data_IF_209455794379
#
_entry.id   IF_209455794379
#
_cell.length_a   1.000
_cell.length_b   1.000
_cell.length_c   1.000
_cell.angle_alpha   90.00
_cell.angle_beta   90.00
_cell.angle_gamma   90.00
#
_symmetry.space_group_name_H-M   'P 1'
#
loop_
_entity.id
_entity.type
_entity.pdbx_description
1 polymer ?
#
# COMPACT_ATOMS: atom_id res chain seq x y z
N UNK A 1 -14.17 3.57 -48.25
CA UNK A 1 -13.05 3.86 -49.34
C UNK A 1 -12.03 4.29 -47.91
N UNK A 2 -11.89 4.12 -46.82
CA UNK A 2 -11.10 4.55 -45.48
C UNK A 2 -10.36 4.01 -44.60
N UNK A 3 -11.18 2.51 -44.59
CA UNK A 3 -10.66 1.27 -43.69
C UNK A 3 -9.12 0.69 -44.40
N UNK A 4 -9.18 0.82 -46.17
CA UNK A 4 -7.96 0.12 -46.44
C UNK A 4 -6.61 0.95 -46.26
N UNK A 5 -7.27 2.30 -46.25
CA UNK A 5 -5.44 2.99 -46.57
C UNK A 5 -5.35 3.05 -44.41
N UNK A 6 -5.98 2.82 -43.76
CA UNK A 6 -5.92 2.77 -42.20
C UNK A 6 -5.06 1.86 -41.98
N UNK A 7 -5.40 0.54 -42.66
CA UNK A 7 -4.59 -0.76 -42.44
C UNK A 7 -3.28 -0.53 -43.05
N UNK A 8 -2.93 -0.40 -44.30
CA UNK A 8 -1.87 -0.33 -44.93
C UNK A 8 -0.76 1.00 -43.89
N UNK A 9 -1.45 2.13 -43.57
CA UNK A 9 -0.79 2.86 -42.81
C UNK A 9 0.03 2.11 -41.73
N UNK A 10 -0.76 1.13 -40.61
CA UNK A 10 -0.15 0.15 -40.12
C UNK A 10 0.83 -0.58 -40.17
N UNK A 11 0.70 -1.58 -41.52
CA UNK A 11 1.69 -2.14 -42.21
C UNK A 11 2.76 -1.47 -42.09
N UNK A 12 3.06 -0.37 -42.64
CA UNK A 12 3.79 0.68 -42.75
C UNK A 12 4.75 1.31 -41.56
N UNK A 13 3.90 1.56 -40.66
CA UNK A 13 4.40 2.31 -39.67
C UNK A 13 4.77 1.00 -38.68
N UNK A 14 4.62 -0.68 -39.26
CA UNK A 14 5.18 -1.69 -38.23
C UNK A 14 4.04 -1.93 -37.05
N UNK A 15 3.09 -1.54 -36.89
CA UNK A 15 1.89 -1.58 -36.06
C UNK A 15 0.77 -2.60 -36.20
N UNK A 16 0.91 -2.95 -37.23
CA UNK A 16 -0.32 -3.63 -37.79
C UNK A 16 0.00 -5.32 -36.89
N UNK A 17 -1.36 -5.53 -35.88
CA UNK A 17 -1.61 -6.84 -35.35
C UNK A 17 -2.20 -7.64 -36.70
N UNK A 18 -1.96 -8.99 -37.00
CA UNK A 18 -3.46 -9.61 -37.68
C UNK A 18 -4.04 -9.89 -36.85
N UNK A 19 -5.46 -10.06 -37.67
CA UNK A 19 -6.80 -10.04 -37.25
C UNK A 19 -6.63 -11.24 -36.33
N UNK A 20 -7.29 -11.33 -35.03
CA UNK A 20 -7.48 -12.51 -33.98
C UNK A 20 -7.74 -13.81 -34.58
N UNK A 21 -7.08 -14.74 -34.29
CA UNK A 21 -7.64 -15.98 -35.41
C UNK A 21 -8.78 -16.67 -34.73
N UNK A 22 -9.94 -16.32 -35.52
CA UNK A 22 -11.03 -16.71 -35.49
C UNK A 22 -12.32 -17.22 -34.78
N UNK A 23 -10.91 -18.61 -34.54
CA UNK A 23 -11.46 -19.70 -33.79
C UNK A 23 -10.74 -20.26 -32.54
N UNK A 24 -10.26 -19.45 -31.91
CA UNK A 24 -9.86 -19.68 -30.38
C UNK A 24 -11.30 -19.74 -29.43
N UNK A 25 -11.15 -20.97 -28.81
CA UNK A 25 -12.30 -21.10 -27.61
C UNK A 25 -11.26 -20.45 -26.44
N UNK A 26 -12.73 -20.27 -25.39
CA UNK A 26 -12.69 -19.73 -24.11
C UNK A 26 -11.73 -20.58 -23.26
N UNK A 27 -11.70 -21.96 -23.47
CA UNK A 27 -11.05 -22.57 -22.87
C UNK A 27 -9.78 -23.08 -23.32
N UNK A 28 -9.38 -22.53 -25.08
CA UNK A 28 -8.17 -23.25 -25.08
C UNK A 28 -6.83 -21.62 -24.98
N UNK A 29 -7.59 -20.97 -24.98
CA UNK A 29 -6.95 -19.48 -24.23
C UNK A 29 -6.79 -19.06 -22.96
N UNK A 30 -7.90 -19.81 -22.12
CA UNK A 30 -7.66 -20.02 -21.16
C UNK A 30 -6.52 -21.11 -20.44
N UNK A 31 -6.46 -22.26 -21.20
CA UNK A 31 -5.36 -23.45 -21.09
C UNK A 31 -4.26 -22.76 -20.89
N UNK A 32 -3.80 -21.88 -21.92
CA UNK A 32 -2.27 -21.60 -22.29
C UNK A 32 -2.11 -20.02 -21.15
N UNK A 33 -3.34 -19.45 -20.83
CA UNK A 33 -3.15 -18.37 -19.95
C UNK A 33 -3.07 -19.09 -18.28
N UNK A 34 -3.22 -19.84 -18.03
CA UNK A 34 -3.22 -21.01 -16.52
C UNK A 34 -1.75 -21.84 -16.73
N UNK A 35 -0.99 -22.30 -17.88
CA UNK A 35 0.43 -22.30 -17.59
C UNK A 35 1.25 -21.09 -17.79
N UNK A 36 1.24 -20.10 -18.15
CA UNK A 36 1.51 -18.71 -18.19
C UNK A 36 1.66 -18.04 -16.69
N UNK A 37 0.16 -17.73 -15.85
CA UNK A 37 -0.06 -17.67 -14.54
C UNK A 37 0.63 -18.41 -14.01
N UNK A 38 0.47 -20.23 -13.47
CA UNK A 38 0.85 -21.20 -12.62
C UNK A 38 2.48 -20.90 -12.89
N UNK A 39 3.28 -20.40 -14.13
CA UNK A 39 4.47 -20.17 -13.98
C UNK A 39 4.99 -18.80 -12.96
N UNK A 40 4.05 -17.75 -13.12
CA UNK A 40 4.28 -16.37 -12.36
C UNK A 40 3.49 -15.90 -11.40
N UNK A 41 2.53 -16.24 -11.08
CA UNK A 41 1.36 -16.31 -9.99
C UNK A 41 1.40 -17.42 -8.93
N UNK A 42 2.09 -16.70 -7.86
CA UNK A 42 1.98 -17.72 -6.98
C UNK A 42 0.97 -18.07 -6.22
N UNK A 43 -0.70 -17.20 -6.07
CA UNK A 43 -1.54 -17.60 -5.82
C UNK A 43 -2.55 -18.45 -6.65
N UNK A 44 -1.47 -18.88 -7.80
CA UNK A 44 -2.69 -19.40 -9.02
C UNK A 44 -3.48 -20.29 -8.65
N UNK A 45 -2.95 -21.34 -8.18
CA UNK A 45 -3.92 -22.79 -7.41
C UNK A 45 -5.15 -22.13 -6.82
N UNK A 46 -4.86 -21.41 -5.13
CA UNK A 46 -5.71 -20.60 -4.44
C UNK A 46 -6.76 -19.52 -5.21
N UNK A 47 -6.20 -19.08 -6.10
CA UNK A 47 -7.06 -18.07 -6.80
C UNK A 47 -7.67 -17.67 -8.13
N UNK A 48 -6.57 -17.71 -9.21
CA UNK A 48 -6.89 -17.51 -10.26
C UNK A 48 -7.20 -18.70 -11.08
N UNK A 49 -6.99 -19.64 -10.88
CA UNK A 49 -7.20 -21.19 -11.21
C UNK A 49 -9.07 -21.60 -11.23
N UNK A 50 -9.30 -21.31 -9.78
CA UNK A 50 -11.41 -21.20 -9.23
C UNK A 50 -11.64 -20.12 -10.31
N UNK A 51 -10.92 -18.90 -10.49
CA UNK A 51 -11.94 -17.64 -10.87
C UNK A 51 -11.84 -18.32 -12.70
N UNK A 52 -10.99 -18.85 -13.29
CA UNK A 52 -11.02 -19.23 -14.71
C UNK A 52 -11.63 -20.54 -14.93
N UNK A 53 -11.77 -20.94 -13.73
CA UNK A 53 -13.32 -22.33 -13.93
C UNK A 53 -14.76 -21.78 -13.55
N UNK A 54 -14.60 -21.12 -12.55
CA UNK A 54 -16.17 -20.05 -13.02
C UNK A 54 -16.53 -19.19 -14.24
N UNK A 55 -15.25 -18.81 -15.11
CA UNK A 55 -16.17 -18.34 -15.82
C UNK A 55 -16.24 -19.11 -17.32
N UNK A 56 -15.14 -20.02 -17.02
CA UNK A 56 -15.83 -21.32 -18.02
C UNK A 56 -17.01 -22.19 -18.05
N UNK A 57 -17.23 -22.43 -16.51
CA UNK A 57 -18.95 -22.60 -16.34
C UNK A 57 -19.60 -21.45 -16.76
N UNK A 58 -19.65 -20.72 -16.41
CA UNK A 58 -20.83 -19.48 -17.26
C UNK A 58 -21.14 -19.08 -18.33
N UNK A 59 -19.92 -19.17 -18.75
CA UNK A 59 -19.90 -19.12 -20.71
C UNK A 59 -19.47 -19.97 -21.62
N UNK A 60 -19.07 -21.44 -20.90
CA UNK A 60 -18.70 -22.56 -21.01
C UNK A 60 -17.41 -22.50 -22.07
N UNK A 61 -16.70 -23.86 -22.02
CA UNK A 61 -15.31 -23.34 -22.77
C UNK A 61 -14.97 -23.59 -24.02
N UNK A 62 -16.24 -24.55 -24.96
CA UNK A 62 -16.07 -24.29 -26.55
C UNK A 62 -16.67 -22.84 -26.75
N UNK A 63 -17.16 -21.88 -26.28
CA UNK A 63 -17.54 -20.24 -26.24
C UNK A 63 -16.07 -19.50 -27.40
N UNK A 64 -16.44 -19.19 -28.74
CA UNK A 64 -15.05 -18.45 -29.08
C UNK A 64 -14.84 -16.91 -28.12
N UNK A 65 -13.60 -16.75 -28.53
CA UNK A 65 -13.42 -15.51 -27.61
C UNK A 65 -13.96 -14.25 -27.33
N UNK A 66 -13.65 -13.78 -29.43
CA UNK A 66 -14.44 -13.05 -29.69
C UNK A 66 -16.31 -12.71 -29.60
N UNK A 67 -16.97 -13.85 -29.27
CA UNK A 67 -18.53 -14.01 -28.42
C UNK A 67 -18.48 -13.60 -27.23
N UNK A 68 -17.36 -13.80 -26.82
CA UNK A 68 -17.63 -12.55 -25.00
C UNK A 68 -17.87 -11.64 -24.72
N UNK A 69 -19.13 -10.89 -24.81
CA UNK A 69 -19.27 -9.80 -25.11
C UNK A 69 -19.68 -8.77 -23.30
N UNK A 70 -19.40 -7.47 -23.52
CA UNK A 70 -19.27 -6.79 -21.88
C UNK A 70 -20.62 -6.87 -21.21
N UNK A 71 -21.60 -7.11 -22.22
CA UNK A 71 -23.06 -7.05 -21.14
C UNK A 71 -22.78 -8.43 -20.79
N UNK A 72 -22.31 -9.74 -21.48
CA UNK A 72 -22.70 -10.59 -20.67
C UNK A 72 -22.10 -10.99 -18.96
N UNK A 73 -20.95 -10.51 -19.26
CA UNK A 73 -20.38 -9.88 -18.03
C UNK A 73 -20.51 -9.15 -17.26
N UNK A 74 -21.39 -8.54 -17.68
CA UNK A 74 -22.06 -6.88 -16.50
C UNK A 74 -23.14 -8.45 -15.93
N UNK A 75 -24.05 -8.75 -17.10
CA UNK A 75 -25.28 -9.89 -16.41
C UNK A 75 -24.69 -10.70 -15.24
N UNK A 76 -23.43 -11.57 -15.46
CA UNK A 76 -22.62 -12.92 -15.04
C UNK A 76 -22.14 -11.64 -13.58
N UNK A 77 -21.60 -10.25 -13.69
CA UNK A 77 -20.98 -10.11 -12.19
C UNK A 77 -22.37 -9.42 -11.28
N UNK A 78 -23.66 -9.08 -11.48
CA UNK A 78 -24.89 -8.72 -11.19
C UNK A 78 -25.37 -9.96 -10.00
N UNK A 79 -25.15 -11.08 -10.95
CA UNK A 79 -26.05 -12.33 -10.43
C UNK A 79 -25.03 -12.63 -9.35
N UNK A 80 -24.09 -12.69 -9.63
CA UNK A 80 -22.66 -13.01 -8.64
C UNK A 80 -22.78 -11.78 -7.75
N UNK A 81 -23.10 -11.22 -7.36
CA UNK A 81 -23.44 -9.75 -6.23
C UNK A 81 -24.28 -10.15 -5.73
N UNK A 82 -25.34 -11.11 -6.13
CA UNK A 82 -26.22 -11.67 -5.10
C UNK A 82 -25.69 -12.74 -3.85
N UNK A 83 -25.01 -13.07 -3.81
CA UNK A 83 -24.47 -14.60 -3.36
C UNK A 83 -23.36 -13.99 -3.11
N UNK A 84 -22.01 -13.08 -3.01
CA UNK A 84 -20.65 -13.04 -2.85
C UNK A 84 -20.79 -11.40 -2.45
N UNK A 85 -19.75 -11.19 -1.40
CA UNK A 85 -19.12 -10.12 -1.25
C UNK A 85 -18.62 -9.12 -2.41
N UNK A 86 -19.05 -7.76 -3.00
CA UNK A 86 -18.92 -7.24 -4.00
C UNK A 86 -17.17 -6.88 -4.10
N UNK A 87 -16.27 -7.02 -3.08
CA UNK A 87 -14.61 -7.12 -3.46
C UNK A 87 -14.38 -8.77 -4.37
N UNK A 88 -15.26 -9.71 -4.00
CA UNK A 88 -14.75 -11.05 -4.66
C UNK A 88 -15.88 -10.76 -5.86
N UNK A 89 -16.38 -10.19 -6.30
CA UNK A 89 -16.66 -10.09 -7.53
C UNK A 89 -15.84 -9.23 -8.33
N UNK A 90 -15.62 -8.04 -7.91
CA UNK A 90 -14.39 -7.34 -8.46
C UNK A 90 -13.23 -8.04 -8.71
N UNK A 91 -12.79 -8.69 -8.01
CA UNK A 91 -11.50 -10.03 -8.02
C UNK A 91 -11.83 -10.80 -9.13
N UNK A 92 -12.91 -11.19 -9.27
CA UNK A 92 -13.37 -12.57 -10.16
C UNK A 92 -13.09 -11.64 -11.44
N UNK A 93 -13.72 -10.73 -11.85
CA UNK A 93 -13.90 -9.83 -12.94
C UNK A 93 -12.33 -9.54 -13.27
N UNK A 94 -11.40 -9.09 -12.67
CA UNK A 94 -9.94 -8.62 -12.44
C UNK A 94 -9.47 -9.65 -12.94
N UNK A 95 -9.75 -11.13 -12.63
CA UNK A 95 -9.14 -12.02 -13.15
C UNK A 95 -9.30 -12.14 -14.94
N UNK A 96 -10.34 -12.46 -15.49
CA UNK A 96 -11.10 -12.22 -16.19
C UNK A 96 -10.36 -11.11 -17.38
N UNK A 97 -9.98 -9.60 -16.76
CA UNK A 97 -9.41 -9.01 -17.44
C UNK A 97 -8.28 -9.25 -17.86
N UNK A 98 -7.36 -9.38 -16.81
CA UNK A 98 -5.72 -10.40 -16.76
C UNK A 98 -5.91 -11.44 -17.32
N UNK A 99 -6.77 -12.00 -17.66
CA UNK A 99 -6.82 -13.57 -19.06
C UNK A 99 -7.05 -12.69 -20.82
N UNK A 100 -7.89 -11.96 -20.37
CA UNK A 100 -8.31 -10.81 -22.03
C UNK A 100 -6.93 -10.17 -22.42
N UNK A 101 -5.90 -9.63 -21.56
CA UNK A 101 -4.61 -8.88 -21.91
C UNK A 101 -3.75 -9.44 -22.56
N UNK A 102 -3.89 -10.87 -21.44
CA UNK A 102 -2.77 -11.78 -21.79
C UNK A 102 -3.12 -12.40 -23.30
N UNK A 103 -4.32 -12.78 -23.78
CA UNK A 103 -4.60 -12.96 -24.76
C UNK A 103 -4.57 -12.27 -26.16
N UNK A 104 -4.79 -10.95 -25.90
CA UNK A 104 -4.18 -10.08 -26.62
C UNK A 104 -2.96 -9.90 -27.02
N UNK A 105 -1.65 -9.66 -26.04
CA UNK A 105 -1.08 -9.70 -26.46
C UNK A 105 -0.21 -10.96 -26.68
N UNK A 106 -1.08 -12.19 -26.89
CA UNK A 106 -0.22 -13.44 -27.61
C UNK A 106 -1.38 -13.45 -29.14
N UNK A 107 -2.32 -12.08 -29.30
CA UNK A 107 -2.75 -12.39 -30.63
C UNK A 107 -3.83 -13.39 -30.84
N UNK A 108 -4.37 -13.55 -29.51
CA UNK A 108 -5.91 -14.69 -29.93
C UNK A 108 -7.02 -13.91 -29.69
N UNK A 109 -6.75 -12.43 -29.09
CA UNK A 109 -7.76 -11.59 -29.03
C UNK A 109 -8.12 -10.30 -29.52
N UNK A 110 -8.67 -9.74 -30.22
CA UNK A 110 -8.90 -8.57 -30.72
C UNK A 110 -9.18 -6.96 -29.93
N UNK A 111 -9.81 -7.59 -28.43
CA UNK A 111 -10.12 -6.76 -27.59
C UNK A 111 -10.31 -7.46 -26.38
N UNK A 112 -10.29 -5.93 -25.50
CA UNK A 112 -10.57 -6.96 -24.08
C UNK A 112 -12.49 -6.49 -23.40
N UNK A 113 -13.37 -7.32 -23.23
CA UNK A 113 -14.27 -7.26 -23.14
C UNK A 113 -14.95 -6.60 -21.77
N UNK A 114 -13.74 -7.13 -20.52
CA UNK A 114 -13.81 -6.35 -19.78
C UNK A 114 -13.52 -4.54 -19.15
N UNK A 115 -13.12 -4.28 -19.95
CA UNK A 115 -12.39 -2.90 -20.54
C UNK A 115 -13.39 -1.42 -20.32
N UNK A 116 -14.84 -1.61 -20.43
CA UNK A 116 -16.11 -1.03 -20.17
C UNK A 116 -16.69 -1.42 -18.44
N UNK A 117 -16.10 -2.36 -18.05
CA UNK A 117 -16.85 -2.70 -16.97
C UNK A 117 -16.76 -1.88 -15.96
N UNK A 118 -17.13 -0.95 -14.89
CA UNK A 118 -16.82 -0.88 -13.73
C UNK A 118 -17.02 -1.47 -12.54
N UNK A 119 -15.83 -1.58 -11.60
CA UNK A 119 -15.85 -2.37 -10.39
C UNK A 119 -16.76 -1.60 -9.60
N UNK A 120 -17.54 -2.05 -8.46
CA UNK A 120 -17.79 -2.20 -7.22
C UNK A 120 -16.94 -1.18 -6.71
N UNK A 121 -15.82 -1.30 -6.61
CA UNK A 121 -15.13 -0.77 -5.89
C UNK A 121 -15.03 -0.35 -4.40
N UNK A 122 -15.69 -1.52 -3.29
CA UNK A 122 -15.99 -1.50 -1.80
C UNK A 122 -15.32 -0.72 -1.13
N UNK A 123 -15.69 -0.28 -0.16
CA UNK A 123 -14.40 0.32 1.00
C UNK A 123 -14.61 -0.50 2.04
N UNK A 124 -13.51 -1.01 1.80
CA UNK A 124 -12.83 -2.22 2.76
C UNK A 124 -12.12 -1.62 4.20
N UNK A 125 -12.35 -0.32 4.38
CA UNK A 125 -11.31 0.03 4.88
C UNK A 125 -12.05 -0.02 6.22
N UNK A 126 -10.77 -1.40 7.67
CA UNK A 126 -11.85 -1.62 8.54
C UNK A 126 -10.90 -0.51 9.57
N UNK A 127 -11.16 0.08 10.50
CA UNK A 127 -10.15 0.63 11.74
C UNK A 127 -10.98 0.00 12.61
N UNK A 128 -10.42 -1.07 13.09
CA UNK A 128 -10.85 -1.62 13.96
C UNK A 128 -9.05 -2.05 15.21
N UNK A 129 -9.16 -1.10 16.43
CA UNK A 129 -8.23 -1.19 17.38
C UNK A 129 -8.36 -2.00 18.64
N UNK A 130 -7.56 -2.28 19.68
CA UNK A 130 -8.08 -2.84 20.85
C UNK A 130 -7.90 -1.94 22.19
N UNK A 131 -9.21 -1.72 22.79
CA UNK A 131 -8.93 -0.93 24.30
C UNK A 131 -8.28 -1.10 25.03
N UNK A 132 -7.38 -0.48 26.02
CA UNK A 132 -6.70 -1.07 27.04
C UNK A 132 -7.30 -2.22 28.22
N UNK A 133 -8.26 -1.90 28.02
CA UNK A 133 -9.21 -3.00 28.91
C UNK A 133 -9.26 -4.81 28.11
N UNK A 134 -9.79 -4.30 26.88
CA UNK A 134 -9.91 -5.48 25.94
C UNK A 134 -9.17 -6.06 25.72
N UNK A 135 -7.52 -5.34 25.47
CA UNK A 135 -6.64 -5.46 25.49
C UNK A 135 -5.61 -6.78 26.98
N UNK A 136 -6.44 -6.13 28.06
CA UNK A 136 -5.80 -6.89 29.18
C UNK A 136 -6.81 -8.27 28.99
N UNK A 137 -7.78 -7.86 28.97
CA UNK A 137 -8.81 -9.53 29.32
C UNK A 137 -8.29 -10.46 28.14
N UNK A 138 -7.99 -10.03 26.63
CA UNK A 138 -7.42 -10.67 25.81
C UNK A 138 -6.27 -11.48 25.79
N UNK A 139 -5.23 -10.61 26.64
CA UNK A 139 -3.84 -11.86 27.01
C UNK A 139 -4.17 -12.87 28.11
N UNK A 140 -5.47 -12.17 29.03
CA UNK A 140 -5.53 -13.19 30.48
C UNK A 140 -5.89 -14.50 30.04
N UNK A 141 -7.02 -14.52 28.55
CA UNK A 141 -7.70 -15.41 28.34
C UNK A 141 -7.11 -16.38 27.35
N UNK A 142 -5.99 -15.39 26.17
CA UNK A 142 -4.93 -16.18 25.61
C UNK A 142 -4.29 -17.22 26.63
N UNK A 143 -3.68 -16.79 27.93
CA UNK A 143 -3.19 -17.69 28.70
C UNK A 143 -3.49 -18.87 28.79
N UNK A 144 -5.11 -18.63 28.64
CA UNK A 144 -5.67 -20.79 28.95
C UNK A 144 -5.67 -21.35 27.76
N UNK A 145 -4.93 -20.46 27.15
CA UNK A 145 -4.82 -21.31 25.53
C UNK A 145 -3.47 -22.00 24.80
N UNK A 146 -2.99 -22.09 23.69
CA UNK A 146 -1.96 -23.09 23.88
C UNK A 146 -0.75 -22.39 24.21
N UNK A 147 0.54 -22.63 24.52
CA UNK A 147 1.67 -22.13 25.26
C UNK A 147 2.53 -20.48 23.84
N UNK A 148 2.05 -21.05 23.32
CA UNK A 148 2.35 -19.89 22.02
C UNK A 148 1.46 -18.54 21.42
N UNK A 149 0.01 -18.41 21.84
CA UNK A 149 -0.57 -17.95 21.83
C UNK A 149 -0.68 -16.44 22.01
N UNK A 150 -0.08 -16.16 23.65
CA UNK A 150 0.16 -14.89 23.98
C UNK A 150 1.51 -14.55 23.70
N UNK A 151 2.46 -15.50 23.86
CA UNK A 151 3.88 -14.38 23.24
C UNK A 151 3.42 -13.55 21.47
N UNK A 152 2.72 -14.62 21.00
CA UNK A 152 2.84 -14.17 19.29
C UNK A 152 1.31 -12.70 19.44
N UNK A 153 0.86 -12.61 20.32
CA UNK A 153 -0.31 -11.59 20.41
C UNK A 153 0.49 -10.43 20.86
N UNK A 154 1.64 -10.17 22.14
CA UNK A 154 2.32 -9.54 22.64
C UNK A 154 3.38 -8.77 21.68
N UNK A 155 4.21 -10.25 20.90
CA UNK A 155 4.65 -9.75 19.68
C UNK A 155 3.97 -8.82 18.49
N UNK A 156 2.75 -8.97 18.00
CA UNK A 156 1.84 -8.65 17.45
C UNK A 156 1.77 -7.40 17.94
N UNK A 157 1.30 -7.06 18.87
CA UNK A 157 0.82 -5.55 19.35
C UNK A 157 1.85 -4.55 19.69
N UNK A 158 3.15 -5.48 19.43
CA UNK A 158 4.32 -4.15 20.03
C UNK A 158 5.53 -4.26 18.96
N UNK A 159 5.35 -5.03 18.31
CA UNK A 159 6.48 -4.81 16.43
C UNK A 159 5.54 -4.66 15.15
N UNK A 160 4.59 -4.84 15.53
CA UNK A 160 3.48 -4.77 14.24
C UNK A 160 3.51 -5.71 12.88
N UNK A 161 3.97 -6.62 13.21
CA UNK A 161 4.55 -7.32 11.86
C UNK A 161 3.58 -7.86 11.46
N UNK A 162 3.14 -8.28 10.05
CA UNK A 162 2.29 -9.33 9.28
C UNK A 162 2.41 -10.72 9.98
N UNK A 163 1.40 -11.29 9.75
CA UNK A 163 0.93 -12.50 10.33
C UNK A 163 2.09 -13.72 9.90
N UNK A 164 2.38 -13.79 8.34
CA UNK A 164 3.34 -14.31 7.95
C UNK A 164 4.85 -14.36 8.56
N UNK A 165 5.23 -12.65 8.48
CA UNK A 165 6.54 -13.05 8.88
C UNK A 165 6.58 -12.75 10.63
N UNK A 166 5.59 -13.13 11.55
CA UNK A 166 5.89 -13.28 13.14
C UNK A 166 5.85 -14.81 12.75
N UNK A 167 4.49 -15.58 12.28
CA UNK A 167 4.74 -16.98 12.01
C UNK A 167 5.97 -17.95 11.67
N UNK A 168 6.55 -17.62 10.70
CA UNK A 168 7.84 -17.83 10.20
C UNK A 168 9.58 -16.81 10.89
N UNK A 169 8.87 -15.79 11.94
CA UNK A 169 10.31 -15.84 12.44
C UNK A 169 11.16 -16.26 13.03
N UNK A 170 12.55 -16.13 12.75
CA UNK A 170 13.63 -17.69 13.16
C UNK A 170 14.71 -16.63 13.94
N UNK A 171 15.64 -17.23 14.77
CA UNK A 171 16.13 -17.09 15.96
C UNK A 171 16.87 -16.07 14.95
N UNK A 172 18.02 -16.88 14.11
CA UNK A 172 19.07 -15.33 13.03
C UNK A 172 18.37 -14.72 12.98
N UNK A 173 16.89 -14.11 12.91
CA UNK A 173 16.89 -12.90 12.35
C UNK A 173 16.31 -12.08 13.54
N UNK A 174 16.64 -12.29 14.77
CA UNK A 174 16.39 -11.30 15.70
C UNK A 174 18.10 -11.32 16.35
N UNK A 175 18.45 -9.85 16.27
CA UNK A 175 19.77 -9.07 15.96
C UNK A 175 19.79 -8.18 18.06
N UNK A 176 19.71 -9.30 18.94
CA UNK A 176 19.85 -8.98 20.47
C UNK A 176 20.35 -7.79 20.74
N UNK A 177 22.16 -7.92 20.22
CA UNK A 177 22.78 -6.79 20.37
C UNK A 177 22.46 -5.43 19.90
N UNK A 178 22.35 -5.32 18.34
CA UNK A 178 21.87 -4.49 17.80
C UNK A 178 20.06 -3.97 18.22
N UNK A 179 19.32 -4.83 18.75
CA UNK A 179 18.13 -4.72 19.41
C UNK A 179 16.89 -4.32 18.14
N UNK A 180 17.13 -5.43 16.86
CA UNK A 180 16.39 -4.86 16.11
C UNK A 180 15.76 -6.53 15.34
N UNK A 181 14.68 -6.90 14.52
CA UNK A 181 14.27 -7.91 13.75
C UNK A 181 15.04 -7.55 12.39
N UNK A 182 15.40 -8.33 11.66
CA UNK A 182 15.70 -8.31 10.45
C UNK A 182 14.68 -9.44 9.25
N UNK A 183 13.99 -8.98 8.88
CA UNK A 183 12.63 -10.05 8.15
C UNK A 183 12.85 -10.15 6.89
N UNK A 184 13.78 -10.83 6.02
CA UNK A 184 13.63 -10.63 4.43
C UNK A 184 12.54 -10.97 4.22
N UNK A 185 11.57 -9.82 3.30
CA UNK A 185 10.66 -11.26 2.40
C UNK A 185 11.33 -11.52 1.32
N UNK A 186 11.24 -12.96 1.29
CA UNK A 186 11.88 -13.87 0.16
C UNK A 186 11.12 -13.30 -1.42
N UNK A 187 10.19 -12.74 -1.33
CA UNK A 187 8.90 -12.08 -2.42
C UNK A 187 9.95 -10.79 -3.46
N UNK A 188 10.43 -9.78 -2.37
CA UNK A 188 10.59 -8.75 -2.84
C UNK A 188 12.02 -8.34 -2.44
N UNK A 189 12.76 -9.04 -1.90
CA UNK A 189 14.01 -8.76 -1.33
C UNK A 189 14.12 -7.47 -0.48
N UNK A 190 12.73 -7.37 -0.07
CA UNK A 190 12.91 -6.09 0.39
C UNK A 190 13.21 -6.37 2.08
N UNK A 191 14.08 -6.19 3.13
CA UNK A 191 14.02 -6.29 4.20
C UNK A 191 13.32 -5.30 5.51
N UNK A 192 12.32 -5.98 6.02
CA UNK A 192 12.20 -5.07 6.81
C UNK A 192 12.58 -5.77 8.20
N UNK A 193 13.40 -3.96 8.58
CA UNK A 193 14.06 -3.60 9.84
C UNK A 193 12.75 -3.09 11.04
N UNK A 194 12.70 -3.90 12.01
CA UNK A 194 11.96 -3.15 13.49
C UNK A 194 13.07 -3.43 14.91
N UNK A 195 12.66 -2.37 15.23
CA UNK A 195 13.24 -2.42 16.73
C UNK A 195 12.56 -2.58 17.66
N UNK A 196 12.98 -3.65 18.34
CA UNK A 196 12.25 -4.35 19.09
C UNK A 196 12.38 -3.18 20.48
N UNK A 197 10.97 -3.63 21.56
CA UNK A 197 10.72 -2.33 22.39
C UNK A 197 11.00 -3.73 23.88
N UNK A 198 11.21 -2.54 24.80
CA UNK A 198 11.34 -3.68 26.12
C UNK A 198 10.61 -4.68 26.35
N UNK A 199 9.33 -4.85 26.32
CA UNK A 199 7.90 -5.43 26.27
C UNK A 199 8.38 -6.62 25.30
N UNK A 200 8.55 -6.67 24.18
CA UNK A 200 8.85 -7.53 22.92
C UNK A 200 10.44 -8.00 23.27
N UNK A 201 11.41 -7.35 23.79
CA UNK A 201 12.65 -7.72 24.09
C UNK A 201 12.37 -8.98 25.45
N UNK A 202 11.57 -8.44 26.27
CA UNK A 202 11.38 -9.42 27.22
C UNK A 202 10.57 -10.50 27.23
N UNK A 203 9.43 -10.91 26.19
CA UNK A 203 8.85 -12.16 25.32
C UNK A 203 9.64 -12.72 24.79
N UNK A 204 10.59 -12.03 24.00
CA UNK A 204 11.57 -12.95 22.89
C UNK A 204 12.37 -13.71 24.03
N UNK A 205 13.26 -12.77 25.06
CA UNK A 205 14.08 -13.63 26.26
C UNK A 205 13.20 -15.03 27.09
N UNK A 206 12.39 -14.32 27.26
CA UNK A 206 11.36 -15.79 27.99
C UNK A 206 11.22 -16.96 26.86
N UNK A 207 10.93 -16.70 25.89
CA UNK A 207 10.77 -17.64 24.27
C UNK A 207 12.36 -18.35 24.48
N UNK A 208 13.23 -17.72 24.05
CA UNK A 208 14.90 -18.19 24.34
C UNK A 208 15.18 -18.85 25.15
N UNK A 209 14.33 -18.67 26.62
CA UNK A 209 15.05 -19.33 27.55
C UNK A 209 14.31 -20.95 27.62
N UNK A 210 13.12 -21.13 26.82
CA UNK A 210 12.65 -22.43 26.61
C UNK A 210 12.78 -22.64 24.94
N UNK A 211 14.00 -22.80 23.94
CA UNK A 211 14.50 -22.65 23.39
C UNK A 211 14.21 -24.25 22.88
N UNK A 212 14.02 -24.62 22.02
CA UNK A 212 14.75 -25.63 21.19
C UNK A 212 15.68 -25.59 20.11
N UNK A 213 15.79 -27.02 19.44
CA UNK A 213 16.44 -27.13 18.07
C UNK A 213 15.91 -26.45 17.12
N UNK A 214 14.57 -26.01 17.18
CA UNK A 214 14.01 -25.33 16.30
C UNK A 214 14.44 -24.06 15.60
N UNK A 215 14.70 -23.76 14.14
CA UNK A 215 14.82 -22.63 13.69
C UNK A 215 14.26 -21.71 14.14
N UNK A 216 12.83 -21.97 14.25
CA UNK A 216 11.43 -20.57 14.26
C UNK A 216 10.98 -20.64 15.79
N UNK A 217 11.09 -18.95 15.99
CA UNK A 217 10.25 -18.97 17.07
C UNK A 217 9.57 -19.58 17.97
N UNK A 218 8.47 -19.54 17.00
CA UNK A 218 7.18 -20.23 17.29
C UNK A 218 7.48 -21.48 16.29
N UNK A 219 7.01 -22.56 17.07
CA UNK A 219 7.35 -24.06 16.41
C UNK A 219 6.07 -24.99 17.40
N UNK A 220 5.69 -25.84 16.40
CA UNK A 220 5.23 -27.41 17.29
C UNK A 220 6.32 -27.61 18.17
N UNK A 221 5.84 -27.90 19.20
CA UNK A 221 7.14 -28.82 20.11
C UNK A 221 6.63 -30.58 19.81
N UNK A 222 5.42 -30.73 19.88
CA UNK A 222 5.26 -32.20 19.47
C UNK A 222 4.48 -32.54 18.56
N UNK A 223 4.43 -34.33 18.12
CA UNK A 223 3.73 -34.70 16.93
C UNK A 223 4.55 -34.39 15.84
N UNK A 224 3.79 -34.96 14.48
CA UNK A 224 4.65 -35.15 13.08
C UNK A 224 4.84 -33.19 12.60
N UNK A 225 4.32 -32.52 13.45
CA UNK A 225 5.08 -31.21 12.84
C UNK A 225 6.16 -30.90 13.44
N UNK A 226 6.12 -31.64 14.83
CA UNK A 226 7.60 -30.94 15.74
C UNK A 226 8.90 -30.18 15.19
N UNK A 227 9.11 -29.63 15.72
CA UNK A 227 9.96 -29.00 15.00
C UNK A 227 9.77 -27.46 14.13
N UNK A 228 8.64 -27.30 12.58
CA UNK A 228 8.35 -26.81 12.22
C UNK A 228 7.22 -25.62 12.54
N UNK A 229 7.08 -24.39 12.00
CA UNK A 229 6.75 -23.13 12.02
C UNK A 229 5.57 -23.37 12.48
N UNK A 230 4.05 -22.22 13.51
CA UNK A 230 3.28 -22.75 13.59
C UNK A 230 2.39 -21.81 12.35
N UNK A 231 1.56 -22.47 11.35
CA UNK A 231 1.03 -21.85 10.33
C UNK A 231 -0.42 -21.22 10.61
N UNK A 232 -0.75 -21.60 11.57
CA UNK A 232 -2.03 -21.00 11.92
C UNK A 232 -2.81 -21.06 13.28
N UNK A 233 -2.59 -19.82 13.54
CA UNK A 233 -3.64 -19.52 15.29
C UNK A 233 -5.20 -19.60 15.34
N UNK A 234 -5.74 -19.56 13.96
CA UNK A 234 -6.86 -19.21 14.03
C UNK A 234 -7.96 -19.21 15.05
N UNK A 235 -7.93 -20.79 15.45
CA UNK A 235 -9.19 -21.40 16.19
C UNK A 235 -8.45 -20.95 17.56
N UNK A 236 -7.31 -21.09 18.30
CA UNK A 236 -7.07 -20.63 19.65
C UNK A 236 -7.68 -19.06 19.58
N UNK A 237 -6.97 -18.45 18.41
CA UNK A 237 -7.30 -16.99 19.14
C UNK A 237 -9.03 -16.74 18.55
N UNK A 238 -9.80 -17.30 18.02
CA UNK A 238 -10.93 -17.19 17.89
C UNK A 238 -11.54 -17.82 19.19
N UNK A 239 -11.02 -18.68 20.01
CA UNK A 239 -11.76 -19.17 21.39
C UNK A 239 -11.47 -17.87 22.03
N UNK A 240 -10.11 -17.50 22.57
CA UNK A 240 -9.66 -16.48 23.24
C UNK A 240 -10.58 -15.44 23.12
N UNK A 241 -10.80 -14.76 21.72
CA UNK A 241 -11.21 -13.54 21.78
C UNK A 241 -12.92 -14.15 22.27
N UNK A 242 -13.77 -15.47 21.93
CA UNK A 242 -14.82 -15.59 22.39
C UNK A 242 -14.70 -15.55 23.86
N UNK A 243 -13.65 -16.24 24.66
CA UNK A 243 -14.26 -16.15 26.11
C UNK A 243 -13.67 -14.89 26.60
N UNK A 244 -13.29 -13.50 25.81
CA UNK A 244 -13.07 -12.24 26.73
C UNK A 244 -14.38 -11.38 26.37
N UNK A 245 -15.34 -11.62 25.70
CA UNK A 245 -16.16 -11.63 24.67
C UNK A 245 -15.50 -10.11 24.08
N UNK A 246 -14.77 -10.49 23.42
CA UNK A 246 -14.46 -9.19 22.25
C UNK A 246 -15.28 -9.80 20.75
N UNK A 247 -16.14 -9.16 20.81
CA UNK A 247 -16.71 -9.15 18.99
C UNK A 247 -15.94 -8.46 18.39
N UNK A 248 -15.87 -8.67 16.60
CA UNK A 248 -15.31 -8.24 15.59
C UNK A 248 -14.42 -7.58 15.76
N UNK A 249 -13.19 -9.43 15.86
CA UNK A 249 -11.61 -8.51 15.97
C UNK A 249 -10.78 -9.71 15.19
N UNK A 250 -10.14 -9.40 14.39
CA UNK A 250 -9.00 -10.09 13.54
C UNK A 250 -7.70 -10.31 14.20
N UNK A 251 -6.94 -11.40 13.54
CA UNK A 251 -5.38 -11.46 14.02
C UNK A 251 -4.41 -9.90 13.46
N UNK A 252 -5.17 -9.77 11.88
CA UNK A 252 -4.82 -8.68 11.38
C UNK A 252 -5.10 -6.99 12.17
N UNK A 253 -5.93 -7.15 12.90
CA UNK A 253 -6.57 -6.04 13.86
C UNK A 253 -5.20 -5.96 14.75
N UNK A 254 -4.50 -6.96 15.75
CA UNK A 254 -3.68 -6.41 16.10
C UNK A 254 -2.61 -5.70 15.19
N UNK A 255 -2.19 -5.55 14.63
CA UNK A 255 -1.41 -4.62 13.66
C UNK A 255 -1.51 -3.17 13.46
N UNK A 256 -2.70 -3.42 13.22
CA UNK A 256 -4.32 -2.12 12.94
C UNK A 256 -3.89 -1.81 14.38
N UNK A 257 -4.21 -2.35 15.98
CA UNK A 257 -3.63 -1.79 17.23
C UNK A 257 -2.49 -0.88 17.31
N UNK A 258 -1.21 -1.87 16.70
CA UNK A 258 -0.21 -1.32 16.89
C UNK A 258 0.27 -0.11 16.21
N UNK A 259 -0.45 0.17 14.86
CA UNK A 259 -0.30 1.54 14.24
C UNK A 259 -0.80 2.26 15.23
N UNK A 260 -2.03 2.29 15.43
CA UNK A 260 -3.45 3.11 15.94
C UNK A 260 -2.87 3.69 17.65
N UNK A 261 -2.04 3.15 18.35
CA UNK A 261 -1.35 3.50 19.73
C UNK A 261 -0.32 4.16 19.38
N UNK A 262 0.36 4.00 18.14
CA UNK A 262 1.32 4.39 17.88
C UNK A 262 1.36 5.88 17.57
N UNK A 263 0.27 6.03 16.27
CA UNK A 263 -0.68 7.37 15.81
C UNK A 263 -0.71 8.52 17.12
N UNK A 264 -1.78 7.54 17.94
CA UNK A 264 -2.44 8.16 19.32
C UNK A 264 -1.44 9.14 19.82
N UNK A 265 -0.08 7.88 20.34
CA UNK A 265 1.18 8.17 20.84
C UNK A 265 1.70 9.45 19.90
N UNK A 266 1.77 10.44 19.46
CA UNK A 266 2.04 11.11 18.58
C UNK A 266 3.10 10.59 17.68
N UNK A 267 3.65 9.07 18.02
CA UNK A 267 4.65 8.92 16.66
C UNK A 267 4.15 9.50 15.12
N UNK A 268 5.60 10.45 14.34
CA UNK A 268 5.21 10.28 12.96
C UNK A 268 4.73 9.18 12.04
N UNK A 269 4.18 9.49 10.81
CA UNK A 269 3.47 8.95 10.20
C UNK A 269 4.34 7.84 9.31
N UNK A 270 5.59 8.50 8.57
CA UNK A 270 6.48 7.95 8.11
C UNK A 270 7.49 6.68 9.08
N UNK A 271 7.48 7.45 10.67
CA UNK A 271 7.93 6.21 11.44
C UNK A 271 7.28 4.99 11.44
N UNK A 272 5.56 5.31 11.49
CA UNK A 272 4.59 4.24 11.80
C UNK A 272 4.63 3.34 9.93
N UNK A 273 5.13 3.78 9.18
CA UNK A 273 4.63 3.40 7.49
C UNK A 273 5.96 2.25 7.66
N UNK A 274 6.93 2.73 8.00
CA UNK A 274 8.93 1.93 8.01
C UNK A 274 8.20 0.83 8.81
N UNK A 275 8.28 1.18 10.27
CA UNK A 275 7.60 -0.21 10.87
C UNK A 275 6.75 -1.18 10.01
N UNK A 276 5.48 -0.68 9.59
CA UNK A 276 4.94 -1.46 9.18
C UNK A 276 5.19 -2.23 7.81
N UNK A 277 6.22 -1.60 7.41
CA UNK A 277 6.95 -1.93 6.09
C UNK A 277 5.14 -1.67 4.74
N UNK A 278 4.91 -0.38 4.65
CA UNK A 278 3.97 -0.11 4.10
C UNK A 278 4.88 0.45 2.50
N UNK A 279 4.06 0.61 1.05
CA UNK A 279 5.04 0.70 0.00
C UNK A 279 5.05 2.35 -0.09
N UNK A 280 3.93 2.76 0.30
CA UNK A 280 3.15 4.16 0.18
C UNK A 280 2.63 4.41 1.58
N UNK A 281 2.52 5.35 1.52
CA UNK A 281 1.93 6.72 2.55
C UNK A 281 0.51 6.67 3.10
N UNK A 282 -0.07 6.29 1.45
CA UNK A 282 -1.71 6.36 1.11
C UNK A 282 -1.79 5.34 2.05
N UNK A 283 -1.49 3.82 2.68
CA UNK A 283 -1.64 3.01 3.28
C UNK A 283 -1.58 2.93 4.93
N UNK A 284 -0.91 4.35 4.98
CA UNK A 284 -0.48 4.55 6.52
C UNK A 284 -1.79 5.72 7.02
N UNK A 285 -1.93 6.60 5.70
CA UNK A 285 -2.99 7.64 6.03
C UNK A 285 -4.49 7.52 6.39
N UNK A 286 -4.95 5.85 6.33
CA UNK A 286 -6.40 5.15 7.40
C UNK A 286 -5.89 5.68 8.60
N UNK A 287 -4.51 5.70 9.38
CA UNK A 287 -4.30 6.41 10.83
C UNK A 287 -4.67 7.31 10.99
N UNK A 288 -4.42 8.75 10.13
CA UNK A 288 -3.87 10.24 10.11
C UNK A 288 -4.67 10.43 11.30
N UNK A 289 -5.97 10.36 10.59
CA UNK A 289 -7.28 10.85 11.71
C UNK A 289 -7.48 10.99 13.01
N UNK A 290 -6.32 9.54 13.70
CA UNK A 290 -6.35 9.48 15.04
C UNK A 290 -5.49 10.34 16.07
N UNK A 291 -4.48 11.16 15.00
CA UNK A 291 -3.53 11.97 15.43
C UNK A 291 -4.18 13.21 16.26
N UNK A 292 -5.65 13.78 16.36
CA UNK A 292 -6.72 14.83 17.08
C UNK A 292 -5.44 15.77 17.89
N UNK A 293 -4.46 14.73 18.91
CA UNK A 293 -3.61 15.97 19.22
C UNK A 293 -1.65 16.33 18.64
N UNK A 294 -1.96 15.49 17.71
CA UNK A 294 -0.89 15.63 16.65
C UNK A 294 -0.74 17.16 15.92
N UNK A 295 -1.84 17.62 15.86
CA UNK A 295 -1.81 18.79 14.97
C UNK A 295 -1.28 19.58 16.17
N UNK A 296 -1.95 20.04 16.99
CA UNK A 296 -2.15 20.64 18.01
C UNK A 296 -0.52 21.15 18.33
N UNK A 297 -0.39 19.76 18.87
CA UNK A 297 1.32 19.66 19.57
C UNK A 297 2.54 19.62 18.74
N UNK A 298 2.14 19.52 17.11
CA UNK A 298 3.29 19.97 16.21
C UNK A 298 3.09 21.77 16.32
N UNK A 299 2.31 22.47 16.49
CA UNK A 299 2.12 23.63 16.26
C UNK A 299 2.89 24.56 17.66
N UNK A 300 2.23 23.56 18.82
CA UNK A 300 3.41 23.95 19.84
C UNK A 300 4.97 23.95 19.92
N UNK A 301 5.35 23.01 18.90
CA UNK A 301 6.71 23.21 18.54
C UNK A 301 7.21 25.12 18.07
N UNK A 302 6.78 25.50 17.96
CA UNK A 302 6.62 26.76 17.39
C UNK A 302 6.89 27.57 18.76
N UNK A 303 6.37 27.20 19.87
CA UNK A 303 6.08 28.25 20.82
C UNK A 303 7.75 27.89 21.31
N UNK A 304 7.89 27.14 21.36
CA UNK A 304 9.71 26.60 21.55
C UNK A 304 10.96 27.10 20.97
N UNK A 305 10.16 27.85 19.63
CA UNK A 305 10.96 28.35 18.85
C UNK A 305 11.14 29.79 19.20
N UNK A 306 10.09 30.43 19.10
CA UNK A 306 9.77 31.74 20.14
C UNK A 306 10.26 32.36 21.31
N UNK A 307 10.57 31.14 22.49
CA UNK A 307 11.33 31.35 23.78
C UNK A 307 12.79 31.82 23.17
N UNK A 308 13.26 31.18 22.22
CA UNK A 308 14.46 31.66 22.16
C UNK A 308 15.13 33.10 21.87
N UNK A 309 15.77 34.10 22.61
CA UNK A 309 15.75 35.37 22.84
C UNK A 309 15.16 36.44 22.40
N UNK A 310 14.44 36.96 23.77
CA UNK A 310 14.74 38.49 23.75
C UNK A 310 15.64 38.58 25.15
N UNK A 311 17.13 38.62 24.26
CA UNK A 311 18.11 38.99 25.15
C UNK A 311 17.27 40.64 26.26
N UNK A 312 16.83 40.92 26.79
CA UNK A 312 17.23 42.45 27.59
C UNK A 312 17.78 43.43 26.67
N UNK A 313 17.77 43.95 25.94
CA UNK A 313 18.55 44.82 25.56
C UNK A 313 19.30 46.03 26.83
N UNK A 314 20.46 45.74 27.16
CA UNK A 314 20.72 46.42 28.44
C UNK A 314 20.34 48.14 28.06
N UNK A 315 19.38 48.31 28.60
CA UNK A 315 19.45 50.08 28.82
C UNK A 315 20.36 50.96 28.42
N UNK A 316 21.38 51.72 27.65
CA UNK A 316 22.37 52.34 26.96
C UNK A 316 22.61 53.12 29.11
N UNK A 317 23.65 53.23 29.72
CA UNK A 317 24.09 53.72 30.95
C UNK A 317 23.93 55.38 30.40
N UNK A 318 23.40 55.98 31.30
CA UNK A 318 22.80 56.82 30.98
C UNK A 318 24.21 57.89 31.68
N UNK A 319 24.74 58.02 30.40
CA UNK A 319 25.64 59.52 30.52
C UNK A 319 25.40 60.53 31.24
N UNK A 320 25.82 61.06 32.17
CA UNK A 320 25.72 62.38 32.87
C UNK A 320 25.53 63.15 31.44
N UNK A 321 24.28 64.20 31.76
CA UNK A 321 24.29 65.95 30.79
C UNK A 321 23.40 66.59 31.71
N UNK A 322 24.38 67.71 31.64
CA UNK A 322 23.81 68.69 32.98
C UNK A 322 22.22 69.16 32.15
N UNK A 323 21.45 69.68 33.21
CA UNK A 323 20.28 70.67 33.20
C UNK A 323 20.58 71.71 32.27
N UNK A 324 19.89 71.73 31.65
CA UNK A 324 19.06 73.01 30.76
C UNK A 324 17.43 73.09 30.40
N UNK A 325 16.97 73.73 30.55
CA UNK A 325 15.84 74.10 30.24
C UNK A 325 15.05 74.11 28.96
N UNK A 326 14.42 73.51 28.43
CA UNK A 326 13.44 74.72 26.75
C UNK A 326 12.20 73.52 26.96
N UNK A 327 11.00 74.06 26.95
CA UNK A 327 9.95 74.32 26.63
C UNK A 327 9.47 73.82 25.27
N UNK A 328 8.99 72.84 24.74
CA UNK A 328 7.83 72.79 23.73
C UNK A 328 7.51 70.81 23.42
N UNK A 329 5.81 70.75 23.89
CA UNK A 329 4.65 71.32 23.08
C UNK A 329 4.69 70.18 22.09
N UNK A 330 4.04 69.16 21.85
CA UNK A 330 2.90 68.87 20.87
C UNK A 330 2.02 67.20 21.69
N UNK A 331 0.81 66.71 21.74
CA UNK A 331 -0.52 66.30 21.79
C UNK A 331 -0.06 64.51 21.90
N UNK A 332 -0.95 64.06 22.64
CA UNK A 332 -1.34 62.64 22.74
C UNK A 332 -1.78 62.42 21.86
N UNK A 333 -2.39 61.02 21.20
CA UNK A 333 -2.88 60.40 20.43
C UNK A 333 -3.07 58.96 21.74
N UNK A 334 -3.72 58.33 21.83
CA UNK A 334 -3.85 56.92 22.35
C UNK A 334 -4.99 56.09 21.61
N UNK A 335 -4.68 55.46 20.63
CA UNK A 335 -5.45 54.99 19.84
C UNK A 335 -5.77 53.55 20.33
N UNK A 336 -7.41 53.44 21.37
CA UNK A 336 -7.79 52.11 21.51
C UNK A 336 -8.11 51.33 20.83
N UNK A 337 -7.84 49.94 21.05
CA UNK A 337 -7.88 48.68 19.87
C UNK A 337 -9.76 48.51 20.38
N UNK A 338 -9.91 48.62 18.97
CA UNK A 338 -11.70 47.76 18.85
C UNK A 338 -11.74 46.38 18.89
N UNK A 339 -12.57 45.87 19.33
CA UNK A 339 -12.43 44.98 19.03
C UNK A 339 -13.38 43.59 17.85
N UNK A 340 -12.48 42.83 17.39
CA UNK A 340 -13.00 42.15 15.92
C UNK A 340 -13.77 40.46 16.74
N UNK A 341 -14.88 40.97 16.45
CA UNK A 341 -16.21 40.22 16.61
C UNK A 341 -17.06 40.67 15.84
N UNK A 342 -17.08 40.72 14.92
CA UNK A 342 -18.22 40.76 13.58
C UNK A 342 -17.46 41.08 11.75
N UNK A 343 -17.22 39.22 11.29
CA UNK A 343 -17.14 39.23 10.10
C UNK A 343 -18.16 37.84 9.67
N UNK A 344 -19.50 38.01 9.29
CA UNK A 344 -19.96 37.04 8.70
C UNK A 344 -19.56 36.26 7.50
N UNK A 345 -19.59 34.75 7.47
CA UNK A 345 -19.52 33.73 6.66
C UNK A 345 -19.96 33.64 5.56
N UNK A 346 -19.78 33.61 3.86
CA UNK A 346 -20.84 33.60 2.85
C UNK A 346 -21.30 32.54 2.70
N UNK A 347 -22.81 32.28 2.59
CA UNK A 347 -23.89 31.19 2.32
C UNK A 347 -23.62 31.01 0.66
N UNK A 348 -24.46 29.73 0.63
CA UNK A 348 -24.48 29.08 -0.46
C UNK A 348 -25.23 29.31 -1.26
N UNK A 349 -25.14 29.74 -2.90
CA UNK A 349 -26.42 29.91 -3.62
C UNK A 349 -26.45 28.69 -4.66
N UNK A 350 -26.68 27.75 -4.90
CA UNK A 350 -27.74 26.44 -6.23
C UNK A 350 -27.53 27.36 -7.32
N UNK A 351 -27.26 25.96 -8.26
CA UNK A 351 -27.20 25.75 -9.77
C UNK A 351 -28.54 25.59 -10.29
N UNK A 352 -28.84 26.85 -11.15
CA UNK A 352 -29.94 26.19 -12.26
C UNK A 352 -29.30 26.52 -13.45
N UNK A 353 -30.05 25.52 -14.57
CA UNK A 353 -29.96 25.70 -16.42
C UNK A 353 -30.52 26.90 -16.83
N UNK A 354 -29.58 27.09 -17.96
CA UNK A 354 -29.66 27.13 -19.66
C UNK A 354 -28.93 26.89 -20.15
N UNK A 355 -29.13 26.95 -21.70
CA UNK A 355 -28.35 26.73 -22.48
C UNK A 355 -28.44 27.74 -23.48
N UNK A 356 -27.51 28.03 -24.44
CA UNK A 356 -27.24 28.82 -25.50
C UNK A 356 -25.95 29.20 -26.38
N UNK A 357 -25.54 28.41 -27.25
CA UNK A 357 -24.12 28.96 -27.79
C UNK A 357 -24.07 30.02 -28.18
N UNK A 358 -22.49 30.98 -28.23
CA UNK A 358 -21.97 31.15 -29.48
C UNK A 358 -20.53 31.23 -29.64
N UNK A 359 -19.86 30.39 -30.17
CA UNK A 359 -18.14 30.60 -30.49
C UNK A 359 -17.75 32.55 -30.60
N UNK A 360 -16.66 32.39 -30.05
CA UNK A 360 -15.40 32.86 -30.19
C UNK A 360 -14.26 32.70 -29.36
N UNK A 361 -13.55 32.41 -30.75
CA UNK A 361 -11.74 32.57 -31.09
C UNK A 361 -11.39 33.68 -30.10
N UNK A 362 -10.29 33.25 -28.92
CA UNK A 362 -9.38 34.34 -28.91
C UNK A 362 -7.87 33.90 -29.00
N UNK A 363 -7.36 34.86 -29.77
CA UNK A 363 -6.00 34.26 -29.95
C UNK A 363 -4.94 35.13 -28.86
N UNK A 364 -4.09 34.74 -28.23
CA UNK A 364 -2.73 34.83 -27.84
C UNK A 364 -2.01 35.74 -28.48
N UNK A 365 -1.30 37.01 -28.88
CA UNK A 365 -0.70 37.48 -29.25
C UNK A 365 1.00 37.18 -28.57
N UNK A 366 1.97 37.06 -29.36
CA UNK A 366 3.16 36.69 -28.81
C UNK A 366 3.68 38.37 -28.90
N UNK A 367 4.34 38.77 -27.73
CA UNK A 367 5.34 40.05 -27.54
C UNK A 367 6.78 39.45 -26.94
N UNK A 368 7.61 39.15 -27.16
CA UNK A 368 8.89 38.83 -26.85
C UNK A 368 9.83 40.40 -26.11
N UNK A 369 10.23 39.58 -24.84
CA UNK A 369 11.60 40.69 -24.50
C UNK A 369 12.73 39.79 -24.19
N UNK A 370 13.78 39.69 -25.10
CA UNK A 370 15.06 38.98 -24.76
C UNK A 370 15.89 39.61 -23.68
N UNK A 371 16.62 38.48 -23.20
CA UNK A 371 17.90 38.84 -22.00
C UNK A 371 18.53 37.37 -22.47
N UNK A 372 19.75 37.34 -22.34
CA UNK A 372 20.44 36.35 -23.08
C UNK A 372 20.99 35.28 -21.61
N UNK A 373 21.27 34.33 -21.78
CA UNK A 373 22.07 33.42 -21.17
C UNK A 373 23.39 33.10 -21.70
N UNK A 374 24.36 33.11 -20.63
CA UNK A 374 26.20 32.64 -20.77
C UNK A 374 25.85 31.16 -21.44
N UNK A 375 26.66 30.32 -22.23
CA UNK A 375 27.04 29.42 -22.55
C UNK A 375 27.89 28.62 -21.80
N UNK A 376 27.81 27.33 -21.67
CA UNK A 376 28.27 26.26 -21.24
C UNK A 376 28.61 25.08 -22.30
N UNK A 377 29.70 24.14 -22.60
CA UNK A 377 29.42 23.08 -23.25
C UNK A 377 28.72 21.89 -23.42
N UNK A 378 28.76 21.19 -24.22
CA UNK A 378 27.58 20.30 -24.00
C UNK A 378 28.43 18.82 -24.05
N UNK A 379 27.91 17.69 -23.12
CA UNK A 379 28.45 16.53 -22.26
C UNK A 379 27.22 15.44 -23.19
N UNK A 380 27.65 14.72 -24.45
CA UNK A 380 27.16 13.82 -25.27
C UNK A 380 26.59 12.21 -23.97
N UNK A 381 25.14 12.06 -25.01
CA UNK A 381 25.07 10.28 -24.29
C UNK A 381 25.22 9.79 -24.52
N UNK A 382 25.84 8.70 -23.24
CA UNK A 382 26.75 7.34 -23.74
C UNK A 382 25.02 6.32 -24.14
N UNK A 383 25.23 5.40 -25.82
CA UNK A 383 24.60 4.79 -26.34
C UNK A 383 25.27 3.66 -25.77
N UNK A 384 24.88 2.75 -25.49
CA UNK A 384 25.16 1.54 -25.06
C UNK A 384 24.64 0.89 -26.06
N UNK A 385 25.79 0.23 -27.10
CA UNK A 385 25.90 -0.79 -28.09
C UNK A 385 26.25 -2.05 -27.60
N UNK A 386 25.21 -3.24 -28.32
CA UNK A 386 25.33 -4.17 -28.20
C UNK A 386 26.43 -4.56 -29.16
N UNK A 387 27.45 -5.61 -28.64
CA UNK A 387 27.99 -6.07 -29.72
C UNK A 387 28.23 -8.06 -29.50
N UNK A 388 27.80 -8.12 -30.57
CA UNK A 388 28.22 -9.51 -30.85
C UNK A 388 29.07 -10.22 -30.88
N UNK A 389 29.62 -11.59 -30.33
CA UNK A 389 30.77 -12.23 -31.12
C UNK A 389 30.23 -13.39 -31.26
N UNK A 390 30.17 -14.18 -32.12
CA UNK A 390 30.33 -15.56 -32.57
C UNK A 390 31.48 -16.36 -32.31
N UNK A 391 31.41 -17.76 -32.09
CA UNK A 391 31.73 -18.50 -32.43
C UNK A 391 33.84 -19.19 -31.62
N UNK A 392 33.19 -20.32 -30.96
CA UNK A 392 34.14 -21.41 -31.49
C UNK A 392 33.65 -22.93 -30.65
N UNK A 393 32.27 -23.92 -31.07
CA UNK A 393 32.26 -25.17 -31.35
C UNK A 393 33.54 -25.55 -30.43
N UNK A 394 33.10 -26.76 -29.47
CA UNK A 394 33.34 -27.95 -29.54
C UNK A 394 32.00 -28.84 -29.05
N UNK A 395 31.83 -30.41 -28.86
CA UNK A 395 30.98 -30.99 -29.21
C UNK A 395 31.25 -31.74 -27.49
N UNK A 396 30.29 -32.80 -27.58
CA UNK A 396 29.66 -33.27 -25.94
C UNK A 396 30.50 -34.58 -25.51
N UNK A 397 30.33 -34.77 -24.01
CA UNK A 397 30.71 -36.02 -23.18
C UNK A 397 29.33 -36.52 -23.04
N UNK A 398 28.62 -37.47 -23.43
CA UNK A 398 28.05 -38.34 -22.75
C UNK A 398 28.63 -39.51 -21.83
N UNK A 399 28.33 -39.93 -20.60
CA UNK A 399 28.53 -40.89 -20.14
C UNK A 399 27.36 -40.63 -19.01
N UNK A 400 26.73 -41.83 -18.86
CA UNK A 400 26.46 -43.25 -18.79
C UNK A 400 25.78 -43.89 -17.80
N UNK A 401 25.06 -44.86 -17.76
CA UNK A 401 24.36 -45.49 -16.90
C UNK A 401 25.09 -46.11 -15.84
N UNK A 402 24.66 -46.54 -14.33
CA UNK A 402 24.31 -47.57 -13.31
C UNK A 402 24.07 -47.63 -11.85
N UNK A 403 23.30 -47.83 -11.86
CA UNK A 403 23.34 -48.06 -10.09
C UNK A 403 21.86 -47.65 -9.53
#
# INVERSE_FOLDING_TARGET
>A
MRWWVAEIRKIDEGTWAAPAPKNVTLGDAFDKYRKHAQAHQRSFKEFTDPMLRFWEREFGRGTPLARVTTSQIEQIKLKRAQSVAPATCDKTVGVLRCAFNWAISQGLAASNPVRGIKFFNPNNQRLRYLAEDEEQRLLAEADKGPRHLTPMIKLALNLGLRWGNLSTLRWEEIDSHAGVIRKTDTKNKETLTVPVNDTARAVLKALEGTRTDSPYVFHHLNGPNAGREIRSVKRSFRRALERAGINDFRWHDLRHTFASKLVMAGADLMAVQRFLGHKTLRMTQRYAHLSHRYLADQIRILDKIGSAKVCPRRAPKRGHRATSQAKSGIRSRRVTMANLNDLPLPSKSRITSASRGRTNRIRFATRGSGVRAPSGPPCHPLRFHWISTLDRSFAPCNLGAEG
#
